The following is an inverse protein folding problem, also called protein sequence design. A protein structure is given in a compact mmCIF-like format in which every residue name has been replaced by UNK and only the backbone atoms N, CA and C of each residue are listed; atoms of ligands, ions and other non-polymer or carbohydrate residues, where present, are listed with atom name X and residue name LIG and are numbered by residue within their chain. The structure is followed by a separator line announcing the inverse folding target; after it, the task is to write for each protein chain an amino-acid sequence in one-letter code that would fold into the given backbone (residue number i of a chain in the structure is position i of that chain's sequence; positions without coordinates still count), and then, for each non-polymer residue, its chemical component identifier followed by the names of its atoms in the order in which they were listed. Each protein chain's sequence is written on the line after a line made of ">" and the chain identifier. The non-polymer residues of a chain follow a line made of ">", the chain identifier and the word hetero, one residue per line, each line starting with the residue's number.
data_IF_082514519940
#
_entry.id   IF_082514519940
#
_cell.length_a   1.000
_cell.length_b   1.000
_cell.length_c   1.000
_cell.angle_alpha   90.00
_cell.angle_beta   90.00
_cell.angle_gamma   90.00
#
_symmetry.space_group_name_H-M   'P 1'
#
loop_
_entity.id
_entity.type
_entity.pdbx_description
1 polymer ?
#
# COMPACT_ATOMS: atom_id res chain seq x y z
N UNK A 1 -34.71 -48.72 34.83
CA UNK A 1 -33.42 -47.47 34.37
C UNK A 1 -34.37 -46.60 33.47
N UNK A 2 -34.80 -45.21 33.84
CA UNK A 2 -35.64 -44.63 32.57
C UNK A 2 -34.05 -43.45 32.30
N UNK A 3 -33.56 -44.18 31.04
CA UNK A 3 -32.52 -43.23 30.66
C UNK A 3 -33.42 -41.44 30.27
N UNK A 4 -32.70 -40.82 30.75
CA UNK A 4 -32.64 -39.08 30.99
C UNK A 4 -32.53 -38.82 29.16
N UNK A 5 -33.39 -39.15 27.81
CA UNK A 5 -33.14 -38.86 26.95
C UNK A 5 -33.62 -37.34 26.33
N UNK A 6 -33.95 -36.69 27.55
CA UNK A 6 -34.62 -35.57 27.26
C UNK A 6 -32.79 -34.01 27.45
N UNK A 7 -32.08 -34.72 28.56
CA UNK A 7 -31.02 -34.11 28.86
C UNK A 7 -29.96 -34.33 26.86
N UNK A 8 -29.91 -35.15 26.73
CA UNK A 8 -29.25 -35.98 25.30
C UNK A 8 -29.54 -35.23 24.26
N UNK A 9 -30.78 -34.62 24.47
CA UNK A 9 -31.39 -34.03 22.98
C UNK A 9 -31.01 -32.03 23.21
N UNK A 10 -31.12 -32.02 24.62
CA UNK A 10 -30.88 -30.50 25.06
C UNK A 10 -29.64 -29.81 24.39
N UNK A 11 -28.42 -30.95 24.91
CA UNK A 11 -27.12 -30.75 24.54
C UNK A 11 -26.49 -31.02 22.64
N UNK A 12 -27.78 -31.79 22.16
CA UNK A 12 -27.45 -31.32 20.62
C UNK A 12 -28.19 -30.00 19.83
N UNK A 13 -29.12 -29.21 20.43
CA UNK A 13 -29.46 -28.59 20.30
C UNK A 13 -28.86 -27.36 20.50
N UNK A 14 -28.12 -27.03 21.36
CA UNK A 14 -27.15 -26.11 22.14
C UNK A 14 -25.89 -26.14 20.62
N UNK A 15 -25.28 -27.67 20.21
CA UNK A 15 -24.56 -27.71 19.41
C UNK A 15 -24.37 -27.09 17.77
N UNK A 16 -25.88 -26.78 17.81
CA UNK A 16 -26.18 -26.50 16.53
C UNK A 16 -26.66 -24.86 16.50
N UNK A 17 -26.31 -24.46 17.63
CA UNK A 17 -26.48 -22.47 17.58
C UNK A 17 -24.88 -21.69 17.08
N UNK A 18 -24.14 -22.93 17.41
CA UNK A 18 -22.45 -22.14 17.13
C UNK A 18 -22.03 -22.07 15.98
N UNK A 19 -22.89 -22.45 15.03
CA UNK A 19 -22.52 -23.19 13.53
C UNK A 19 -22.92 -21.80 12.80
N UNK A 20 -22.98 -20.28 12.68
CA UNK A 20 -23.33 -19.13 12.34
C UNK A 20 -22.86 -18.33 12.98
N UNK A 21 -21.53 -17.98 13.47
CA UNK A 21 -20.78 -16.73 13.17
C UNK A 21 -20.59 -16.55 11.95
N UNK A 22 -21.79 -15.79 11.31
CA UNK A 22 -21.21 -15.12 10.21
C UNK A 22 -19.96 -14.41 10.06
N UNK A 23 -19.23 -14.86 9.77
CA UNK A 23 -17.74 -14.07 8.91
C UNK A 23 -18.79 -12.87 7.76
N UNK A 24 -19.20 -12.01 8.44
CA UNK A 24 -19.40 -10.38 8.12
C UNK A 24 -18.18 -10.09 8.45
N UNK A 25 -16.70 -10.76 7.69
CA UNK A 25 -15.95 -9.61 7.92
C UNK A 25 -16.52 -8.49 6.93
N UNK A 26 -16.48 -7.45 7.78
CA UNK A 26 -16.99 -6.18 7.32
C UNK A 26 -15.82 -5.92 6.25
N UNK A 27 -16.05 -6.05 5.19
CA UNK A 27 -15.39 -5.60 4.18
C UNK A 27 -14.38 -4.50 4.28
N UNK A 28 -13.40 -4.25 4.58
CA UNK A 28 -12.18 -3.51 5.10
C UNK A 28 -12.73 -2.34 3.62
N UNK A 29 -12.95 -1.52 3.88
CA UNK A 29 -12.48 -0.55 2.62
C UNK A 29 -10.84 -0.02 2.65
N UNK A 30 -10.08 -1.40 1.81
CA UNK A 30 -8.75 -1.10 1.95
C UNK A 30 -8.13 0.37 1.08
N UNK A 31 -8.79 0.94 0.19
CA UNK A 31 -8.50 2.41 -0.25
C UNK A 31 -8.17 3.65 1.28
N UNK A 32 -9.21 3.76 1.74
CA UNK A 32 -9.47 4.30 2.70
C UNK A 32 -8.24 3.90 3.89
N UNK A 33 -8.30 2.88 4.59
CA UNK A 33 -7.43 1.76 4.79
C UNK A 33 -5.78 2.31 4.86
N UNK A 34 -5.57 2.30 3.47
CA UNK A 34 -3.82 2.28 3.08
C UNK A 34 -4.20 3.96 2.17
N UNK A 35 -4.87 5.09 2.78
CA UNK A 35 -5.07 6.12 2.36
C UNK A 35 -3.35 6.83 2.93
N UNK A 36 -2.94 6.36 3.87
CA UNK A 36 -1.50 6.50 4.45
C UNK A 36 -0.82 4.99 4.60
N UNK A 37 0.66 5.79 4.31
CA UNK A 37 1.36 3.97 4.91
C UNK A 37 1.21 2.92 5.88
N UNK A 38 1.26 1.79 5.33
CA UNK A 38 1.04 1.29 6.67
C UNK A 38 2.15 0.05 6.30
N UNK A 39 2.92 -0.11 7.91
CA UNK A 39 4.10 -1.29 7.86
C UNK A 39 3.52 -2.36 7.71
N UNK A 40 4.07 -3.52 7.19
CA UNK A 40 4.19 -4.51 6.90
C UNK A 40 2.61 -5.49 6.69
N UNK A 41 1.73 -4.23 6.09
CA UNK A 41 0.59 -4.93 5.78
C UNK A 41 -0.05 -4.06 4.34
N UNK A 42 -0.36 -4.97 3.66
CA UNK A 42 -0.76 -5.37 2.65
C UNK A 42 -2.44 -5.34 1.92
N UNK A 43 -2.76 -5.36 0.95
CA UNK A 43 -4.57 -5.82 0.59
C UNK A 43 -4.04 -7.33 -0.06
N UNK A 44 -5.13 -7.97 0.39
CA UNK A 44 -4.93 -8.73 0.55
C UNK A 44 -5.59 -9.80 -0.82
N UNK A 45 -5.82 -9.12 -2.02
CA UNK A 45 -6.50 -9.46 -3.09
C UNK A 45 -5.68 -8.82 -4.14
N UNK A 46 -4.49 -7.99 -4.07
CA UNK A 46 -3.83 -7.57 -5.14
C UNK A 46 -2.51 -7.87 -5.61
N UNK A 47 -2.43 -7.81 -6.79
CA UNK A 47 -0.84 -8.72 -7.61
C UNK A 47 -0.25 -7.49 -7.40
N UNK A 48 1.12 -7.18 -6.76
CA UNK A 48 2.01 -6.56 -7.03
C UNK A 48 2.96 -6.29 -7.82
N UNK A 49 2.99 -5.99 -9.00
CA UNK A 49 4.05 -5.52 -9.80
C UNK A 49 5.28 -5.03 -9.78
N UNK A 50 6.05 -5.36 -10.11
CA UNK A 50 7.79 -5.01 -10.01
C UNK A 50 7.62 -3.20 -10.68
N UNK A 51 7.83 -2.46 -9.95
CA UNK A 51 8.86 -1.03 -10.74
C UNK A 51 10.17 -0.95 -10.76
N UNK A 52 10.93 -1.58 -9.52
CA UNK A 52 12.28 -1.21 -9.55
C UNK A 52 12.86 -2.07 -8.70
N UNK A 53 14.07 -3.24 -8.41
CA UNK A 53 14.43 -3.80 -7.95
C UNK A 53 16.36 -3.27 -7.78
N UNK A 54 16.85 -3.19 -6.23
CA UNK A 54 18.29 -2.69 -6.52
C UNK A 54 18.66 -3.66 -5.40
N UNK A 55 18.11 -4.67 -5.22
CA UNK A 55 19.03 -5.51 -4.63
C UNK A 55 18.35 -7.13 -4.27
N UNK A 56 18.57 -8.19 -4.37
CA UNK A 56 17.71 -9.31 -4.10
C UNK A 56 18.24 -10.20 -2.65
N UNK A 57 18.37 -8.97 -1.53
CA UNK A 57 18.56 -8.87 -0.30
C UNK A 57 17.14 -9.37 0.50
N UNK A 58 16.84 -10.45 0.90
CA UNK A 58 15.42 -10.17 1.81
C UNK A 58 14.77 -9.12 2.30
N UNK A 59 13.83 -8.16 1.88
CA UNK A 59 13.37 -7.35 3.19
C UNK A 59 12.88 -7.38 4.70
N UNK A 60 13.21 -6.20 4.90
CA UNK A 60 12.94 -6.96 6.42
C UNK A 60 11.48 -6.33 6.96
N UNK A 61 11.21 -5.09 6.07
CA UNK A 61 9.88 -3.91 6.30
C UNK A 61 9.77 -3.89 4.65
N UNK A 62 8.31 -3.76 4.92
CA UNK A 62 7.63 -2.88 3.94
C UNK A 62 6.57 -1.81 4.00
N UNK A 63 6.32 -0.79 3.45
CA UNK A 63 4.99 0.50 3.15
C UNK A 63 4.34 0.12 2.34
N UNK A 64 2.87 0.21 2.52
CA UNK A 64 2.37 0.57 1.55
C UNK A 64 1.12 1.56 1.74
N UNK A 65 1.13 2.37 0.69
CA UNK A 65 -0.48 3.35 0.30
C UNK A 65 -1.07 3.02 -0.72
N UNK A 66 -2.38 3.55 -0.81
CA UNK A 66 -3.21 3.82 -2.18
C UNK A 66 -3.40 4.87 -2.45
N UNK A 67 -3.22 5.85 -3.35
CA UNK A 67 -3.47 6.95 -4.26
C UNK A 67 -3.93 6.68 -5.51
N UNK A 68 -4.38 8.18 -5.62
CA UNK A 68 -4.93 8.40 -7.01
C UNK A 68 -3.66 9.41 -7.37
N UNK A 69 -3.36 9.70 -8.34
CA UNK A 69 -2.30 10.72 -9.15
C UNK A 69 -3.11 11.92 -9.75
N UNK A 70 -2.58 12.73 -10.42
CA UNK A 70 -2.71 13.55 -10.99
C UNK A 70 -4.48 13.17 -11.94
N UNK A 71 -3.83 12.34 -12.79
CA UNK A 71 -4.49 11.73 -13.72
C UNK A 71 -6.33 11.13 -13.00
N UNK A 72 -6.30 10.86 -11.67
CA UNK A 72 -7.23 9.65 -11.08
C UNK A 72 -7.30 8.24 -11.31
N UNK A 73 -5.47 8.15 -11.67
CA UNK A 73 -5.27 6.79 -11.91
C UNK A 73 -4.63 6.18 -10.44
N UNK A 74 -5.94 5.45 -9.57
CA UNK A 74 -5.91 4.89 -8.77
C UNK A 74 -4.87 3.80 -8.33
N UNK A 75 -3.41 3.27 -7.58
CA UNK A 75 -3.46 2.22 -7.74
C UNK A 75 -2.45 2.10 -5.89
N UNK A 76 -2.27 0.81 -5.36
CA UNK A 76 -1.43 0.69 -4.54
C UNK A 76 0.27 0.63 -4.91
N UNK A 77 0.75 1.34 -3.75
CA UNK A 77 2.14 1.63 -4.09
C UNK A 77 2.85 0.99 -2.99
N UNK A 78 3.66 0.00 -2.99
CA UNK A 78 4.63 -0.67 -1.81
C UNK A 78 6.34 -0.39 -2.20
N UNK A 79 6.80 0.34 -0.91
CA UNK A 79 8.02 -0.05 -0.88
C UNK A 79 8.59 -0.86 0.07
N UNK A 80 9.88 -1.50 0.08
CA UNK A 80 10.41 -2.99 0.49
C UNK A 80 11.56 -2.16 1.16
N UNK A 81 12.14 -2.59 2.31
CA UNK A 81 13.57 -1.82 3.09
C UNK A 81 14.50 -2.90 3.22
N UNK A 82 15.57 -3.08 3.61
CA UNK A 82 16.35 -3.65 4.32
C UNK A 82 16.38 -3.83 5.99
N UNK A 83 17.27 -4.37 6.27
CA UNK A 83 17.75 -4.46 7.76
C UNK A 83 18.35 -3.17 8.17
N UNK A 84 18.77 -1.98 7.18
CA UNK A 84 19.21 -1.03 7.98
C UNK A 84 18.14 0.25 6.90
N UNK A 85 16.86 0.00 6.93
CA UNK A 85 16.37 1.07 6.26
C UNK A 85 16.91 1.34 4.84
N UNK A 86 17.21 0.72 4.11
CA UNK A 86 17.47 1.13 2.37
C UNK A 86 16.23 0.74 1.74
N UNK A 87 16.25 1.48 0.84
CA UNK A 87 15.03 0.83 -0.04
C UNK A 87 15.60 0.00 -0.81
N UNK A 88 15.06 -1.61 -0.96
CA UNK A 88 15.68 -2.16 -1.78
C UNK A 88 14.82 -2.86 -3.14
N UNK A 89 13.38 -2.32 -2.97
CA UNK A 89 12.53 -2.80 -3.97
C UNK A 89 11.34 -1.99 -4.15
N UNK A 90 10.60 -1.69 -5.23
CA UNK A 90 9.26 -0.78 -5.41
C UNK A 90 8.32 -1.47 -5.97
N UNK A 91 7.07 -1.37 -5.47
CA UNK A 91 5.83 -2.41 -6.86
C UNK A 91 4.71 -1.67 -6.68
N UNK A 92 4.10 -1.49 -7.73
CA UNK A 92 2.33 -1.11 -7.60
C UNK A 92 1.49 -2.51 -7.92
N UNK A 93 0.20 -2.22 -7.64
CA UNK A 93 -0.83 -2.93 -7.52
C UNK A 93 -2.15 -2.25 -8.13
N UNK A 94 -2.98 -2.15 -9.29
CA UNK A 94 -4.09 -1.94 -9.73
C UNK A 94 -5.52 -2.29 -9.26
N UNK A 95 -6.61 -1.85 -8.73
CA UNK A 95 -7.83 -2.00 -8.69
C UNK A 95 -8.60 -2.82 -9.70
N UNK A 96 -8.97 -1.70 -10.59
CA UNK A 96 -9.94 -1.72 -11.83
C UNK A 96 -9.53 -1.77 -13.17
N UNK A 97 -8.72 -0.64 -13.94
CA UNK A 97 -8.25 -0.26 -14.55
C UNK A 97 -6.73 -0.26 -15.02
N UNK A 98 -6.15 -0.85 -15.73
CA UNK A 98 -4.63 -0.94 -16.21
C UNK A 98 -4.40 0.93 -16.22
N UNK A 99 -3.15 1.44 -15.45
CA UNK A 99 -2.54 2.26 -15.27
C UNK A 99 -1.75 2.44 -16.84
N UNK A 100 -1.54 3.82 -16.56
CA UNK A 100 -1.31 4.49 -18.30
C UNK A 100 0.49 3.76 -18.26
N UNK A 101 1.46 3.13 -19.54
CA UNK A 101 3.01 2.81 -19.50
C UNK A 101 3.64 4.49 -19.18
N UNK A 102 2.73 5.75 -19.79
CA UNK A 102 3.19 6.85 -19.09
C UNK A 102 3.50 7.17 -17.46
N UNK A 103 2.64 6.78 -16.94
CA UNK A 103 2.55 6.95 -15.54
C UNK A 103 3.68 5.59 -15.05
N UNK A 104 3.32 4.85 -15.66
CA UNK A 104 4.69 3.74 -14.98
C UNK A 104 6.18 4.21 -15.05
N UNK A 105 5.95 5.02 -16.30
CA UNK A 105 7.66 5.27 -16.92
C UNK A 105 7.76 6.38 -15.55
N UNK A 106 6.93 7.23 -15.39
CA UNK A 106 6.85 8.57 -14.07
C UNK A 106 7.05 8.05 -12.82
N UNK A 107 6.51 6.92 -12.54
CA UNK A 107 6.77 6.27 -11.11
C UNK A 107 8.20 5.63 -11.21
N UNK A 108 8.93 5.40 -12.36
CA UNK A 108 10.00 4.70 -12.13
C UNK A 108 11.13 6.02 -12.07
N UNK A 109 11.05 7.30 -12.87
CA UNK A 109 11.76 8.21 -13.25
C UNK A 109 12.01 9.11 -11.95
N UNK A 110 10.78 9.18 -11.29
CA UNK A 110 10.83 10.04 -9.92
C UNK A 110 11.51 9.15 -8.39
N UNK A 111 11.30 7.78 -8.29
CA UNK A 111 11.92 7.24 -7.79
C UNK A 111 13.44 7.07 -7.82
N UNK A 112 13.98 7.40 -9.03
CA UNK A 112 15.41 7.20 -9.59
C UNK A 112 16.52 8.40 -9.52
N UNK A 113 15.49 9.49 -9.03
CA UNK A 113 16.15 11.68 -9.09
C UNK A 113 16.94 11.79 -10.03
N UNK A 114 15.99 11.63 -11.01
CA UNK A 114 17.63 12.38 -12.37
C UNK A 114 16.40 12.28 -13.53
N UNK A 115 16.17 13.83 -13.63
CA UNK A 115 16.31 14.42 -14.96
C UNK A 115 16.13 16.02 -14.69
N UNK A 116 16.63 16.54 -15.74
CA UNK A 116 16.85 18.27 -15.95
C UNK A 116 15.26 18.90 -16.22
N UNK A 117 15.54 19.81 -15.65
CA UNK A 117 13.98 20.99 -16.00
C UNK A 117 13.86 21.48 -17.55
N UNK A 118 12.97 21.44 -17.90
CA UNK A 118 12.19 22.05 -19.23
C UNK A 118 11.16 23.09 -18.59
N UNK A 119 10.33 24.06 -19.60
CA UNK A 119 9.53 25.28 -19.28
C UNK A 119 8.24 24.67 -19.12
N UNK A 120 7.33 23.49 -19.05
CA UNK A 120 6.68 22.73 -17.93
C UNK A 120 6.46 22.65 -16.99
N UNK A 121 5.64 22.28 -16.15
CA UNK A 121 5.61 22.03 -14.51
C UNK A 121 6.23 20.71 -14.68
N UNK A 122 7.88 20.72 -14.66
CA UNK A 122 8.32 19.16 -14.85
C UNK A 122 7.62 18.04 -13.57
N UNK A 123 7.56 16.90 -13.69
CA UNK A 123 7.19 15.86 -12.59
C UNK A 123 8.18 16.75 -11.21
N UNK A 124 9.30 16.75 -11.52
CA UNK A 124 10.45 17.55 -10.59
C UNK A 124 9.82 18.35 -9.69
N UNK A 125 9.83 19.65 -10.68
CA UNK A 125 8.90 20.78 -9.68
C UNK A 125 7.71 20.64 -8.87
N UNK A 126 6.88 19.81 -9.75
CA UNK A 126 5.44 19.44 -8.98
C UNK A 126 5.91 18.14 -7.18
N UNK A 127 6.78 17.55 -8.06
CA UNK A 127 7.55 16.96 -6.47
C UNK A 127 8.26 17.72 -5.61
N UNK A 128 8.91 18.65 -5.90
CA UNK A 128 9.57 19.92 -4.69
C UNK A 128 8.69 20.55 -4.70
N UNK A 129 7.44 20.77 -4.75
CA UNK A 129 6.32 22.11 -4.30
C UNK A 129 6.04 21.15 -3.13
N UNK A 130 5.22 19.74 -3.32
CA UNK A 130 5.07 18.79 -2.82
C UNK A 130 5.82 18.65 -1.90
N UNK A 131 7.08 18.01 -1.53
CA UNK A 131 7.72 18.34 -0.66
C UNK A 131 7.82 19.58 0.55
N UNK A 132 8.00 20.66 -0.08
CA UNK A 132 7.70 21.91 0.74
C UNK A 132 6.08 21.67 1.83
N UNK A 133 5.42 21.71 0.88
CA UNK A 133 4.20 21.75 1.29
C UNK A 133 3.72 20.50 2.37
N UNK A 134 4.43 19.72 2.07
CA UNK A 134 3.99 18.41 3.24
C UNK A 134 5.36 18.23 4.22
N UNK A 135 6.40 19.02 4.28
CA UNK A 135 7.63 19.35 5.24
C UNK A 135 8.03 18.20 5.35
N UNK A 136 8.55 17.26 4.13
CA UNK A 136 9.07 15.86 3.92
C UNK A 136 10.44 15.40 4.39
N UNK A 137 11.45 17.44 4.09
CA UNK A 137 13.13 17.38 4.71
C UNK A 137 12.51 17.31 6.47
N UNK A 138 11.33 17.54 7.02
CA UNK A 138 11.40 18.16 8.59
C UNK A 138 11.16 16.41 9.38
N UNK A 139 10.57 15.48 8.32
CA UNK A 139 9.96 14.27 8.93
C UNK A 139 11.37 13.83 10.05
N UNK A 140 11.01 13.35 11.04
CA UNK A 140 11.95 12.73 12.11
C UNK A 140 13.03 11.38 11.97
N UNK A 141 12.74 10.77 10.83
CA UNK A 141 13.34 9.75 10.42
C UNK A 141 13.86 9.86 8.75
N UNK A 142 14.84 9.10 8.45
CA UNK A 142 15.14 9.07 7.40
C UNK A 142 14.02 8.37 5.99
N UNK A 143 13.66 6.90 7.34
CA UNK A 143 12.39 6.43 6.61
C UNK A 143 11.16 7.10 6.23
N UNK A 144 10.86 8.50 7.29
CA UNK A 144 9.86 9.15 6.97
C UNK A 144 9.96 10.09 5.75
N UNK A 145 11.41 10.71 5.28
CA UNK A 145 11.58 11.73 4.40
C UNK A 145 11.38 10.65 3.36
N UNK A 146 11.65 9.67 3.45
CA UNK A 146 11.18 8.60 2.10
C UNK A 146 10.22 8.53 1.73
N UNK A 147 9.53 7.67 2.59
CA UNK A 147 8.16 7.57 2.52
C UNK A 147 7.10 9.25 1.77
N UNK A 148 7.23 10.23 2.36
CA UNK A 148 7.28 11.77 2.33
C UNK A 148 7.16 11.76 1.01
N UNK A 149 8.52 11.63 0.21
CA UNK A 149 9.19 12.03 -0.85
C UNK A 149 8.70 11.02 -1.73
N UNK A 150 8.37 9.48 -1.80
CA UNK A 150 7.53 9.10 -2.71
C UNK A 150 6.41 9.06 -2.58
N UNK A 151 5.27 9.60 -1.46
CA UNK A 151 3.89 9.98 -1.57
C UNK A 151 3.60 11.18 -3.31
N UNK A 152 4.80 12.39 -2.51
CA UNK A 152 5.15 13.09 -3.32
C UNK A 152 4.98 12.62 -4.56
N UNK A 153 6.16 11.87 -5.11
CA UNK A 153 6.51 11.23 -5.93
C UNK A 153 5.35 10.79 -7.43
N UNK A 154 4.49 9.76 -6.37
CA UNK A 154 3.33 9.12 -6.65
C UNK A 154 1.84 10.03 -7.13
N UNK A 155 1.95 11.60 -6.52
CA UNK A 155 0.94 12.23 -6.94
C UNK A 155 1.11 13.28 -7.77
N UNK A 156 2.23 13.20 -8.59
CA UNK A 156 3.07 13.95 -9.77
C UNK A 156 3.15 13.00 -10.53
N UNK A 157 3.16 11.46 -10.61
CA UNK A 157 3.01 10.76 -11.73
C UNK A 157 2.21 10.78 -12.64
#
# INVERSE_FOLDING_TARGET
>A
MKKNILVTLIFLLLAFITVKANHNDTERNDKEYFSSFKKNEEPKNKKFNILNKNSDEKGDAFYVIYKENSKGEGFYFKVVFDKNEKPIATYYAIEDKEISEVTITNLKKVLIGREKATIAETPTQCVTRCHRTNGCYDKPTSTGVLLCSAECGIACA
#
